data_IF_526165578863
#
_entry.id   IF_526165578863
#
_cell.length_a   1.000
_cell.length_b   1.000
_cell.length_c   1.000
_cell.angle_alpha   90.00
_cell.angle_beta   90.00
_cell.angle_gamma   90.00
#
_symmetry.space_group_name_H-M   'P 1'
#
loop_
_entity.id
_entity.type
_entity.pdbx_description
1 polymer ?
#
# COMPACT_ATOMS: atom_id res chain seq x y z
N UNK A 1 13.83 6.01 6.99
CA UNK A 1 13.12 5.29 6.75
C UNK A 1 13.82 4.09 6.36
N UNK A 2 13.50 2.78 7.40
CA UNK A 2 14.69 1.67 7.49
C UNK A 2 13.43 0.62 6.92
N UNK A 3 13.93 -0.20 5.83
CA UNK A 3 12.91 -1.19 5.23
C UNK A 3 13.65 -2.64 6.22
N UNK A 4 13.24 -3.63 6.48
CA UNK A 4 13.49 -4.66 6.85
C UNK A 4 13.23 -6.03 5.78
N UNK A 5 11.93 -5.10 5.04
CA UNK A 5 11.90 -6.30 3.94
C UNK A 5 11.81 -5.92 2.86
N UNK A 6 10.79 -6.75 1.91
CA UNK A 6 10.62 -6.10 0.14
C UNK A 6 9.60 -5.46 0.39
N UNK A 7 8.13 -5.68 1.07
CA UNK A 7 6.88 -5.07 0.98
C UNK A 7 6.80 -3.66 1.48
N UNK A 8 6.50 -2.94 1.54
CA UNK A 8 6.24 -1.61 2.13
C UNK A 8 5.42 -1.69 3.67
N UNK A 9 4.62 -2.71 3.93
CA UNK A 9 4.35 -3.02 5.17
C UNK A 9 5.65 -3.66 5.86
N UNK A 10 6.72 -3.91 5.52
CA UNK A 10 8.02 -4.28 5.48
C UNK A 10 8.91 -2.63 6.27
N UNK A 11 8.18 -2.07 6.42
CA UNK A 11 9.17 -0.44 6.66
C UNK A 11 8.59 -0.25 7.70
N UNK A 12 9.38 1.19 8.20
CA UNK A 12 8.93 2.18 9.03
C UNK A 12 7.74 3.01 8.63
N UNK A 13 7.82 3.62 7.24
CA UNK A 13 6.49 3.92 6.80
C UNK A 13 5.07 2.68 6.53
N UNK A 14 5.30 1.59 6.68
CA UNK A 14 3.95 0.82 6.62
C UNK A 14 3.81 0.93 8.39
N UNK A 15 4.44 0.83 9.35
CA UNK A 15 4.28 1.19 10.54
C UNK A 15 3.06 1.93 11.09
N UNK A 16 3.64 3.80 10.32
CA UNK A 16 3.00 4.63 10.41
C UNK A 16 1.56 4.63 9.85
N UNK A 17 1.38 4.15 8.36
CA UNK A 17 0.67 3.76 8.12
C UNK A 17 -0.47 3.15 8.48
N UNK A 18 -0.30 2.05 8.88
CA UNK A 18 -1.12 1.17 9.88
C UNK A 18 -1.66 2.03 11.55
N UNK A 19 -0.54 3.22 11.98
CA UNK A 19 -1.03 3.83 12.46
C UNK A 19 -2.38 4.91 12.17
N UNK A 20 -2.26 5.17 11.43
CA UNK A 20 -3.49 5.99 10.59
C UNK A 20 -4.65 5.36 10.07
N UNK A 21 -4.69 4.26 9.63
CA UNK A 21 -5.53 3.43 9.72
C UNK A 21 -6.31 2.68 11.28
N UNK A 22 -5.31 2.70 12.65
CA UNK A 22 -5.79 2.68 13.87
C UNK A 22 -6.30 3.82 14.32
N UNK A 23 -6.32 5.00 13.91
CA UNK A 23 -7.03 6.59 14.23
C UNK A 23 -8.07 6.47 13.72
N UNK A 24 -8.56 5.59 12.48
CA UNK A 24 -10.09 5.61 12.05
C UNK A 24 -10.92 4.14 12.64
N UNK A 25 -10.21 3.60 13.65
CA UNK A 25 -11.21 2.85 14.52
C UNK A 25 -11.68 3.99 15.19
N UNK A 26 -13.10 3.55 15.97
CA UNK A 26 -13.60 1.78 15.73
C UNK A 26 -14.48 1.66 15.11
N UNK A 27 -14.24 2.56 13.62
CA UNK A 27 -14.71 2.30 12.11
C UNK A 27 -14.92 0.27 12.08
N UNK A 28 -15.80 -0.54 12.14
CA UNK A 28 -15.14 -1.71 11.63
C UNK A 28 -15.45 -1.81 9.98
N UNK A 29 -15.63 -0.73 9.18
CA UNK A 29 -15.22 -0.77 7.75
C UNK A 29 -14.26 0.11 7.53
N UNK A 30 -12.82 -0.22 6.68
CA UNK A 30 -12.54 0.85 6.34
C UNK A 30 -12.41 0.98 4.69
N UNK A 31 -12.66 2.29 4.35
CA UNK A 31 -13.02 2.74 3.38
C UNK A 31 -11.39 3.08 2.26
N UNK A 32 -10.82 2.50 1.36
CA UNK A 32 -10.09 2.95 0.75
C UNK A 32 -9.52 4.01 0.32
N UNK A 33 -10.69 4.89 -0.74
CA UNK A 33 -11.11 6.01 -1.11
C UNK A 33 -10.73 7.18 0.19
N UNK A 34 -11.46 6.65 1.33
CA UNK A 34 -11.63 7.66 2.76
C UNK A 34 -10.13 8.28 3.25
N UNK A 35 -9.56 6.73 3.46
CA UNK A 35 -8.06 6.83 3.47
C UNK A 35 -7.23 7.19 2.45
N UNK A 36 -7.30 7.31 1.09
CA UNK A 36 -6.46 7.68 0.85
C UNK A 36 -6.58 9.38 0.48
N UNK A 37 -7.79 9.72 0.86
CA UNK A 37 -8.32 11.08 0.98
C UNK A 37 -7.83 11.84 2.38
N UNK A 38 -8.10 10.95 3.52
CA UNK A 38 -7.01 11.38 4.59
C UNK A 38 -5.62 11.62 3.97
N UNK A 39 -4.75 10.24 3.98
CA UNK A 39 -3.34 10.86 3.67
C UNK A 39 -2.96 11.71 2.50
N UNK A 40 -3.58 12.12 1.60
CA UNK A 40 -3.67 13.59 1.08
C UNK A 40 -3.71 14.69 1.67
N UNK A 41 -4.96 15.15 2.52
CA UNK A 41 -4.82 15.62 3.41
C UNK A 41 -3.93 15.95 4.49
N UNK A 42 -3.32 15.05 4.88
CA UNK A 42 -2.27 15.14 5.58
C UNK A 42 -0.84 15.18 5.40
N UNK A 43 -0.91 15.03 3.73
CA UNK A 43 0.85 15.27 3.13
C UNK A 43 1.65 14.07 3.37
N UNK A 44 0.98 13.00 3.93
CA UNK A 44 1.05 11.45 3.74
C UNK A 44 1.27 10.16 2.28
N UNK A 45 0.30 10.34 1.55
CA UNK A 45 0.62 9.50 0.48
C UNK A 45 1.55 9.75 -0.59
N UNK A 46 2.81 9.19 -0.21
CA UNK A 46 4.37 9.03 -0.80
C UNK A 46 4.29 7.34 -1.83
N UNK A 47 4.53 7.22 -2.30
CA UNK A 47 5.33 6.17 -3.23
C UNK A 47 5.01 5.45 -2.01
N UNK A 48 5.82 5.19 -1.74
CA UNK A 48 5.69 3.85 -0.23
C UNK A 48 4.84 3.51 0.64
N UNK A 49 3.79 4.63 0.65
CA UNK A 49 2.61 4.41 1.34
C UNK A 49 1.53 4.16 0.36
N UNK A 50 1.70 4.32 -0.79
CA UNK A 50 0.64 3.72 -2.09
C UNK A 50 0.98 1.80 -2.44
N UNK A 51 2.42 2.07 -2.60
CA UNK A 51 2.63 0.57 -2.05
C UNK A 51 1.90 -0.45 -0.86
N UNK A 52 2.03 0.40 0.31
CA UNK A 52 1.56 0.12 1.48
C UNK A 52 0.23 -0.28 0.99
N UNK A 53 -0.62 0.66 0.68
CA UNK A 53 -2.22 0.69 0.20
C UNK A 53 -2.45 -0.52 -0.72
N UNK A 54 -1.61 -0.88 -1.51
CA UNK A 54 -2.17 -1.68 -1.98
C UNK A 54 -1.62 -3.12 -2.23
N UNK A 55 -0.92 -3.55 -0.82
CA UNK A 55 0.04 -3.96 -0.31
C UNK A 55 -1.52 -4.62 0.79
N UNK A 56 -1.79 -4.04 1.71
CA UNK A 56 -2.96 -3.94 2.55
C UNK A 56 -4.10 -4.44 1.64
N UNK A 57 -4.26 -3.71 0.97
CA UNK A 57 -5.93 -3.75 0.45
C UNK A 57 -5.70 -5.65 -0.61
N UNK A 58 -4.47 -5.77 -0.77
CA UNK A 58 -4.97 -7.01 -1.88
C UNK A 58 -4.79 -8.29 -0.43
N UNK A 59 -4.05 -7.77 0.67
CA UNK A 59 -4.03 -8.65 2.10
C UNK A 59 -5.06 -8.54 2.03
N UNK A 60 -6.32 -8.13 2.17
CA UNK A 60 -6.85 -7.53 3.08
C UNK A 60 -8.26 -8.90 2.18
N UNK A 61 -8.35 -8.62 0.92
CA UNK A 61 -9.15 -9.68 -0.39
C UNK A 61 -8.60 -11.09 -0.05
N UNK A 62 -7.39 -11.30 0.18
CA UNK A 62 -7.14 -12.68 0.09
C UNK A 62 -6.99 -13.21 1.44
N UNK A 63 -7.32 -12.82 2.88
CA UNK A 63 -7.36 -13.61 3.91
C UNK A 63 -8.39 -13.14 4.97
N UNK A 64 -9.08 -11.43 4.40
CA UNK A 64 -9.98 -11.47 5.40
C UNK A 64 -10.24 -10.44 5.91
N UNK A 65 -8.31 -10.50 6.49
CA UNK A 65 -8.17 -9.39 7.74
C UNK A 65 -6.76 -9.34 7.76
N UNK A 66 -6.32 -8.41 8.62
CA UNK A 66 -5.15 -8.41 8.89
C UNK A 66 -4.13 -8.94 10.22
N UNK A 67 -3.03 -9.00 10.38
CA UNK A 67 -2.26 -9.67 11.20
C UNK A 67 -1.19 -9.00 11.69
N UNK A 68 -1.28 -8.02 11.62
CA UNK A 68 -0.45 -6.87 12.27
C UNK A 68 -0.19 -5.74 13.70
N UNK A 69 -1.04 -6.79 14.63
CA UNK A 69 -1.29 -6.28 16.14
C UNK A 69 -0.04 -6.83 16.97
N UNK A 70 0.46 -5.90 17.53
CA UNK A 70 1.51 -6.71 18.37
C UNK A 70 0.59 -7.11 20.19
N UNK A 71 1.13 -7.64 20.48
CA UNK A 71 0.83 -8.20 22.12
C UNK A 71 0.49 -7.05 23.26
N UNK A 72 0.33 -6.05 23.28
CA UNK A 72 -0.11 -4.47 23.73
C UNK A 72 -0.61 -3.44 23.26
N UNK A 73 -1.33 -3.49 22.28
CA UNK A 73 -1.97 -2.78 21.33
C UNK A 73 -3.65 -2.24 22.05
N UNK A 74 -3.71 -0.92 22.23
CA UNK A 74 -5.37 -0.45 22.75
C UNK A 74 -6.26 -0.18 21.66
N UNK A 75 -5.74 -0.47 20.43
CA UNK A 75 -6.76 -0.79 19.14
C UNK A 75 -6.06 -1.96 18.68
N UNK A 76 -6.94 -3.03 18.02
CA UNK A 76 -7.20 -4.08 17.25
C UNK A 76 -7.03 -4.25 15.82
N UNK A 77 -6.11 -4.08 14.77
CA UNK A 77 -6.79 -4.41 13.52
C UNK A 77 -7.62 -5.24 13.44
N UNK A 78 -8.00 -6.24 14.20
CA UNK A 78 -8.69 -7.33 13.95
C UNK A 78 -10.52 -7.49 14.15
N UNK A 79 -10.48 -5.88 14.27
CA UNK A 79 -11.73 -5.39 14.59
C UNK A 79 -12.31 -4.86 13.18
N UNK A 80 -11.48 -4.83 11.92
CA UNK A 80 -12.15 -4.21 10.68
C UNK A 80 -12.54 -5.90 10.11
N UNK A 81 -13.61 -5.35 9.66
CA UNK A 81 -14.18 -6.63 9.10
C UNK A 81 -14.61 -6.41 7.44
N UNK A 82 -14.36 -5.82 7.39
CA UNK A 82 -14.34 -5.24 5.56
C UNK A 82 -13.46 -3.76 5.56
N UNK A 83 -12.43 -4.11 4.05
CA UNK A 83 -11.86 -3.36 3.28
C UNK A 83 -12.73 -2.89 2.51
N UNK A 84 -12.99 -1.87 1.92
CA UNK A 84 -13.91 -2.10 0.74
C UNK A 84 -12.54 -0.62 0.00
N UNK A 85 -13.34 -0.75 -1.69
CA UNK A 85 -13.09 0.65 -2.20
C UNK A 85 -13.67 0.41 -3.57
N UNK A 86 -13.58 1.57 -3.79
CA UNK A 86 -14.87 2.18 -5.32
C UNK A 86 -13.65 2.25 -6.32
N UNK A 87 -14.25 1.69 -7.80
CA UNK A 87 -13.43 1.88 -8.70
C UNK A 87 -12.48 2.83 -8.77
N UNK A 88 -12.80 3.91 -8.64
CA UNK A 88 -11.96 5.24 -8.70
C UNK A 88 -10.57 5.03 -7.40
N UNK A 89 -10.88 4.90 -6.63
CA UNK A 89 -9.79 4.57 -5.89
C UNK A 89 -8.84 3.48 -6.27
N UNK A 90 -9.40 2.56 -6.95
CA UNK A 90 -8.71 1.44 -7.30
C UNK A 90 -7.63 1.79 -8.39
N UNK A 91 -8.71 2.26 -9.30
CA UNK A 91 -7.82 2.86 -10.80
C UNK A 91 -6.56 3.76 -10.28
N UNK A 92 -7.06 4.75 -9.45
CA UNK A 92 -6.57 5.80 -8.78
C UNK A 92 -4.74 5.19 -7.70
N UNK A 93 -4.87 3.87 -7.14
CA UNK A 93 -3.69 3.25 -6.74
C UNK A 93 -2.95 2.65 -7.77
N UNK A 94 -3.81 1.94 -8.90
CA UNK A 94 -3.12 1.14 -9.84
C UNK A 94 -2.46 2.30 -10.92
N UNK A 95 -2.88 3.20 -10.98
CA UNK A 95 -2.21 4.60 -12.13
C UNK A 95 -1.32 5.23 -11.21
N UNK A 96 -1.05 5.25 -9.81
CA UNK A 96 0.07 5.83 -9.07
C UNK A 96 1.02 4.26 -9.33
N UNK A 97 0.78 3.08 -9.60
CA UNK A 97 1.65 2.29 -9.36
C UNK A 97 2.32 2.42 -10.56
N UNK A 98 1.61 2.14 -11.78
CA UNK A 98 1.96 2.43 -13.00
C UNK A 98 3.06 4.02 -13.46
N UNK A 99 2.93 4.89 -12.78
CA UNK A 99 3.77 6.04 -12.46
C UNK A 99 5.19 5.62 -12.06
N UNK A 100 5.44 4.86 -11.02
CA UNK A 100 6.36 4.30 -10.28
C UNK A 100 7.08 3.17 -11.38
N UNK A 101 6.01 2.20 -11.92
CA UNK A 101 6.92 1.81 -12.85
C UNK A 101 7.42 2.33 -13.95
N UNK A 102 6.83 3.22 -14.44
CA UNK A 102 7.17 4.18 -15.66
C UNK A 102 8.84 4.89 -15.29
N UNK A 103 8.95 4.99 -14.54
CA UNK A 103 10.17 5.63 -13.69
C UNK A 103 11.45 4.45 -13.55
N UNK A 104 10.90 2.98 -13.37
CA UNK A 104 11.55 2.08 -13.11
C UNK A 104 12.21 1.66 -14.82
N UNK A 105 11.44 1.97 -15.62
CA UNK A 105 11.77 1.28 -16.83
C UNK A 105 12.30 2.47 -17.88
N UNK A 106 12.13 3.57 -17.61
CA UNK A 106 12.70 4.70 -18.20
C UNK A 106 14.37 4.78 -17.50
N UNK A 107 14.69 4.63 -16.32
CA UNK A 107 15.82 5.01 -15.14
C UNK A 107 15.55 5.95 -15.45
N UNK A 108 14.49 7.08 -15.31
CA UNK A 108 14.76 8.77 -14.80
C UNK A 108 15.22 9.34 -13.89
N UNK A 109 15.42 8.05 -13.02
CA UNK A 109 15.71 8.85 -11.52
C UNK A 109 14.49 9.95 -11.14
N UNK A 110 13.60 10.15 -11.19
CA UNK A 110 12.46 11.05 -10.64
C UNK A 110 12.46 11.12 -9.37
N UNK A 111 12.39 9.72 -9.20
CA UNK A 111 11.67 9.42 -7.76
C UNK A 111 12.28 8.63 -6.71
N UNK A 112 12.71 9.61 -5.82
CA UNK A 112 13.83 9.45 -4.72
C UNK A 112 13.25 7.54 -3.99
N UNK A 113 12.63 7.03 -3.97
CA UNK A 113 12.28 5.60 -3.62
C UNK A 113 12.22 4.38 -4.87
N UNK A 114 12.44 5.07 -6.08
CA UNK A 114 13.14 4.08 -7.26
C UNK A 114 14.60 3.99 -6.80
N UNK A 115 15.14 5.40 -6.91
CA UNK A 115 16.75 5.27 -6.89
C UNK A 115 17.48 4.44 -5.45
N UNK A 116 16.46 4.61 -4.29
CA UNK A 116 16.77 4.48 -3.18
C UNK A 116 16.72 2.24 -3.73
N UNK A 117 15.87 2.07 -4.18
CA UNK A 117 16.04 0.66 -4.31
C UNK A 117 16.67 0.11 -5.17
N UNK A 118 16.90 0.55 -6.26
CA UNK A 118 18.35 0.44 -7.47
C UNK A 118 19.16 0.81 -6.60
N UNK A 119 19.69 1.18 -5.84
CA UNK A 119 21.10 1.11 -5.20
C UNK A 119 21.09 -0.29 -4.19
N UNK A 120 20.04 -0.64 -3.59
CA UNK A 120 19.81 -1.54 -3.10
C UNK A 120 20.29 -3.38 -3.65
N UNK A 121 20.35 -3.95 -3.00
CA UNK A 121 21.63 -5.64 -3.45
C UNK A 121 19.58 -6.60 -3.85
N UNK A 122 18.59 -5.90 -3.63
CA UNK A 122 17.28 -6.12 -3.58
C UNK A 122 16.01 -5.49 -4.34
N UNK A 123 17.27 -4.73 -5.54
CA UNK A 123 16.00 -4.11 -6.96
C UNK A 123 15.33 -4.99 -7.55
N UNK A 124 16.16 -6.23 -8.20
CA UNK A 124 15.23 -7.31 -8.65
C UNK A 124 13.80 -7.21 -8.18
N UNK A 125 13.71 -8.01 -6.61
CA UNK A 125 13.01 -8.42 -6.17
C UNK A 125 11.79 -7.53 -5.86
N UNK A 126 12.05 -5.95 -5.32
CA UNK A 126 11.57 -5.11 -4.93
C UNK A 126 10.89 -4.74 -6.19
N UNK A 127 11.27 -4.51 -7.46
CA UNK A 127 10.80 -4.57 -9.04
C UNK A 127 9.79 -5.57 -9.01
N UNK A 128 10.21 -6.68 -8.95
CA UNK A 128 9.21 -7.71 -9.25
C UNK A 128 7.87 -7.71 -8.45
N UNK A 129 7.67 -7.22 -7.46
CA UNK A 129 6.99 -6.95 -6.55
C UNK A 129 5.71 -6.15 -6.49
N UNK A 130 5.83 -4.70 -6.90
CA UNK A 130 5.80 -3.67 -7.61
C UNK A 130 4.96 -4.02 -9.22
N UNK A 131 5.44 -5.11 -9.94
CA UNK A 131 5.00 -5.45 -11.05
C UNK A 131 3.69 -6.40 -10.65
N UNK A 132 3.88 -7.48 -9.53
CA UNK A 132 3.00 -8.35 -8.45
C UNK A 132 1.81 -7.46 -8.64
N UNK A 133 1.77 -6.57 -7.49
CA UNK A 133 1.04 -5.62 -6.92
C UNK A 133 -0.27 -5.09 -8.62
N UNK A 134 0.44 -4.63 -9.42
CA UNK A 134 0.09 -3.97 -10.29
C UNK A 134 -0.67 -4.68 -11.14
N UNK A 135 -0.54 -6.47 -11.65
CA UNK A 135 -0.80 -7.16 -11.77
C UNK A 135 -2.39 -7.91 -11.30
N UNK A 136 -2.27 -7.83 -10.06
CA UNK A 136 -3.20 -8.12 -8.86
C UNK A 136 -4.79 -7.36 -8.93
N UNK A 137 -4.06 -6.18 -8.98
CA UNK A 137 -5.17 -4.64 -9.47
C UNK A 137 -5.75 -4.75 -10.14
N UNK A 138 -4.71 -4.85 -11.47
CA UNK A 138 -5.70 -4.81 -12.29
C UNK A 138 -6.57 -5.97 -12.91
N UNK A 139 -6.24 -7.28 -12.23
CA UNK A 139 -7.13 -8.52 -12.43
C UNK A 139 -8.61 -7.95 -11.80
N UNK A 140 -8.52 -7.57 -10.12
CA UNK A 140 -9.37 -6.84 -9.75
C UNK A 140 -10.43 -6.06 -10.32
N UNK A 141 -10.19 -5.21 -11.14
CA UNK A 141 -10.09 -3.67 -11.70
C UNK A 141 -10.99 -4.69 -13.02
N UNK A 142 -10.74 -5.83 -13.60
CA UNK A 142 -11.79 -6.22 -14.37
C UNK A 142 -12.79 -7.47 -14.11
N UNK A 143 -12.72 -8.02 -12.79
CA UNK A 143 -13.42 -8.97 -12.00
C UNK A 143 -14.60 -7.89 -11.52
N UNK A 144 -14.61 -6.66 -11.24
CA UNK A 144 -15.36 -6.03 -10.79
C UNK A 144 -16.38 -4.93 -12.23
N UNK A 145 -16.03 -6.13 -13.46
CA UNK A 145 -16.91 -5.22 -14.32
C UNK A 145 -18.27 -6.21 -14.54
#
# INVERSE_FOLDING_TARGET
MGAWGIKAMESDEGLDLLGVIKELLPCETVDLSELMAKLRADDFLYDETVLGLAELYLEFQENGGWDYDYEEEERSLKQVRAFTADRAALEALLQHLKDIWNDIEEGSGERDLVELWQESSSWDEWRAHVQQLMEKLDARLVQER
#
